data_IF_816432251430
#
_entry.id   IF_816432251430
#
_cell.length_a   1.000
_cell.length_b   1.000
_cell.length_c   1.000
_cell.angle_alpha   90.00
_cell.angle_beta   90.00
_cell.angle_gamma   90.00
#
_symmetry.space_group_name_H-M   'P 1'
#
loop_
_entity.id
_entity.type
_entity.pdbx_description
1 polymer ?
#
# COMPACT_ATOMS: atom_id res chain seq x y z
N UNK A 1 -23.00 6.28 9.93
CA UNK A 1 -22.43 5.29 9.02
C UNK A 1 -22.07 5.57 7.92
N UNK A 2 -22.09 7.03 7.50
CA UNK A 2 -21.28 7.68 6.28
C UNK A 2 -19.76 7.45 6.43
N UNK A 3 -19.07 8.03 7.56
CA UNK A 3 -17.62 7.41 7.52
C UNK A 3 -16.98 6.55 7.60
N UNK A 4 -17.99 5.20 7.65
CA UNK A 4 -17.89 3.96 7.17
C UNK A 4 -17.89 3.48 5.74
N UNK A 5 -18.56 3.97 5.09
CA UNK A 5 -19.08 3.59 3.50
C UNK A 5 -17.84 3.39 2.24
N UNK A 6 -17.99 2.62 1.55
CA UNK A 6 -16.54 2.27 0.93
C UNK A 6 -16.51 3.69 0.21
N UNK A 7 -17.33 4.40 -0.18
CA UNK A 7 -17.30 5.64 -0.78
C UNK A 7 -16.24 6.52 -0.20
N UNK A 8 -16.84 6.66 0.76
CA UNK A 8 -16.18 7.44 1.94
C UNK A 8 -14.84 7.48 1.97
N UNK A 9 -14.50 6.30 2.46
CA UNK A 9 -12.94 5.94 2.76
C UNK A 9 -12.55 5.82 1.00
N UNK A 10 -13.05 5.10 0.42
CA UNK A 10 -12.00 5.63 -1.01
C UNK A 10 -11.88 6.68 -1.65
N UNK A 11 -12.77 8.56 -1.51
CA UNK A 11 -12.21 9.42 -1.53
C UNK A 11 -11.41 9.67 -0.96
N UNK A 12 -11.47 9.40 0.43
CA UNK A 12 -10.35 10.06 1.71
C UNK A 12 -8.92 9.02 1.60
N UNK A 13 -9.19 7.74 0.72
CA UNK A 13 -7.27 7.38 0.77
C UNK A 13 -6.75 7.93 -0.28
N UNK A 14 -7.86 8.12 -1.55
CA UNK A 14 -7.19 8.10 -2.84
C UNK A 14 -6.90 9.81 -2.93
N UNK A 15 -7.69 10.58 -1.66
CA UNK A 15 -7.12 12.38 -2.22
C UNK A 15 -5.55 12.24 -1.44
N UNK A 16 -5.42 11.15 0.06
CA UNK A 16 -4.00 11.04 0.36
C UNK A 16 -3.39 10.77 -0.22
N UNK A 17 -2.90 9.35 -0.67
CA UNK A 17 -2.31 9.15 -1.88
C UNK A 17 -2.18 9.99 -2.57
N UNK A 18 -2.72 10.86 -3.31
CA UNK A 18 -2.55 11.97 -4.10
C UNK A 18 -1.49 12.70 -3.67
N UNK A 19 -2.09 13.25 -2.73
CA UNK A 19 -1.45 14.64 -1.83
C UNK A 19 0.11 14.08 -1.54
N UNK A 20 0.60 12.51 -1.38
CA UNK A 20 1.50 12.40 -0.23
C UNK A 20 2.40 11.84 -1.80
N UNK A 21 2.35 11.32 -2.78
CA UNK A 21 2.86 10.74 -4.24
C UNK A 21 2.49 11.53 -5.54
N UNK A 22 1.99 11.94 -5.60
CA UNK A 22 1.63 12.93 -7.00
C UNK A 22 1.54 14.38 -6.64
N UNK A 23 0.61 15.10 -5.91
CA UNK A 23 1.24 16.22 -5.84
C UNK A 23 1.99 17.02 -4.79
N UNK A 24 3.75 16.72 -6.09
CA UNK A 24 4.19 18.00 -5.10
C UNK A 24 3.73 19.39 -5.19
N UNK A 25 4.06 19.45 -3.64
CA UNK A 25 3.77 21.21 -3.35
C UNK A 25 4.93 21.50 -4.67
N UNK A 26 4.17 22.15 -5.25
CA UNK A 26 5.03 23.14 -6.70
C UNK A 26 5.76 23.28 -6.07
N UNK A 27 7.32 23.52 -6.27
CA UNK A 27 8.59 23.68 -6.58
C UNK A 27 8.52 25.85 -6.54
N UNK A 28 7.69 25.79 -5.88
CA UNK A 28 7.07 27.27 -5.78
C UNK A 28 7.49 27.90 -4.21
N UNK A 29 8.18 28.43 -3.70
CA UNK A 29 8.22 28.42 -2.08
C UNK A 29 8.82 28.21 -1.10
N UNK A 30 9.09 26.30 -1.30
CA UNK A 30 10.02 25.92 0.13
C UNK A 30 11.05 25.84 0.08
N UNK A 31 11.92 27.27 0.58
CA UNK A 31 13.29 27.83 1.12
C UNK A 31 12.99 26.67 2.54
N UNK A 32 13.02 25.81 2.65
CA UNK A 32 13.07 25.04 3.69
C UNK A 32 14.72 24.83 4.21
N UNK A 33 14.91 25.50 4.99
CA UNK A 33 16.49 24.99 5.82
C UNK A 33 16.97 23.61 6.32
N UNK A 34 16.36 22.20 5.59
CA UNK A 34 16.31 21.14 5.72
C UNK A 34 16.70 20.71 4.08
N UNK A 35 17.98 20.28 3.93
CA UNK A 35 18.91 19.53 2.70
C UNK A 35 17.96 18.33 2.15
N UNK A 36 17.73 17.36 3.22
CA UNK A 36 16.61 16.19 2.85
C UNK A 36 15.82 16.68 2.20
N UNK A 37 14.92 17.97 2.33
CA UNK A 37 13.63 17.71 1.75
C UNK A 37 13.46 18.84 0.47
N UNK A 38 14.88 19.65 0.21
CA UNK A 38 14.64 20.01 -1.00
C UNK A 38 15.25 18.82 -1.71
N UNK A 39 16.36 17.90 -1.75
CA UNK A 39 16.84 17.02 -2.39
C UNK A 39 15.72 15.79 -2.91
N UNK A 40 14.30 15.44 -1.76
CA UNK A 40 13.05 14.61 -1.94
C UNK A 40 12.14 15.54 -3.15
N UNK A 41 11.96 16.74 -3.31
CA UNK A 41 11.09 17.57 -3.99
C UNK A 41 12.17 17.64 -5.20
N UNK A 42 12.99 17.51 -5.50
CA UNK A 42 13.70 17.91 -6.87
C UNK A 42 13.59 16.58 -7.15
N UNK A 43 13.93 15.12 -6.59
CA UNK A 43 13.60 13.70 -7.52
C UNK A 43 12.27 13.43 -7.19
N UNK A 44 11.59 13.95 -6.89
CA UNK A 44 9.95 13.63 -7.09
C UNK A 44 9.63 14.64 -8.39
N UNK A 45 9.71 15.62 -8.68
CA UNK A 45 9.45 16.81 -9.98
C UNK A 45 10.19 15.94 -10.91
N UNK A 46 11.57 15.33 -10.74
CA UNK A 46 12.26 14.79 -11.88
C UNK A 46 11.52 13.28 -12.21
N UNK A 47 11.09 12.17 -10.98
CA UNK A 47 10.18 11.42 -11.80
C UNK A 47 8.84 11.56 -12.18
N UNK A 48 8.33 12.95 -11.51
CA UNK A 48 6.93 13.59 -12.42
C UNK A 48 7.38 13.91 -14.12
N UNK A 49 8.40 14.41 -13.80
CA UNK A 49 8.41 15.02 -15.38
C UNK A 49 9.14 13.49 -16.44
N UNK A 50 9.55 12.66 -15.77
CA UNK A 50 9.89 11.73 -16.63
C UNK A 50 8.68 10.62 -16.50
N UNK A 51 7.33 10.95 -16.53
CA UNK A 51 6.44 10.23 -16.43
C UNK A 51 6.36 8.62 -15.41
N UNK A 52 7.30 8.92 -14.16
CA UNK A 52 7.36 7.89 -13.09
C UNK A 52 6.90 8.85 -11.77
N UNK A 53 5.04 8.20 -12.09
CA UNK A 53 4.63 8.54 -11.03
C UNK A 53 3.72 7.20 -10.31
N UNK A 54 3.66 7.34 -9.25
CA UNK A 54 2.63 5.73 -8.65
C UNK A 54 2.06 6.26 -7.76
N UNK A 55 0.60 6.43 -8.22
CA UNK A 55 -0.38 6.48 -7.27
C UNK A 55 -0.94 5.51 -6.53
N UNK A 56 -1.12 5.39 -4.65
CA UNK A 56 -1.73 4.47 -4.15
C UNK A 56 -3.14 4.72 -4.54
N UNK A 57 -4.07 3.80 -4.99
CA UNK A 57 -5.42 3.36 -4.62
C UNK A 57 -6.31 2.82 -3.84
N UNK A 58 -7.22 3.49 -2.91
CA UNK A 58 -7.24 2.90 -1.99
C UNK A 58 -7.87 1.39 -2.40
N UNK A 59 -7.99 1.04 -3.45
CA UNK A 59 -8.93 -0.27 -4.07
C UNK A 59 -7.28 -0.45 -4.93
N UNK A 60 -6.11 -1.35 -4.26
CA UNK A 60 -5.18 -1.90 -5.64
C UNK A 60 -5.62 -2.55 -6.78
N UNK A 61 -5.96 -4.42 -6.28
CA UNK A 61 -5.91 -5.35 -7.04
C UNK A 61 -7.25 -6.08 -6.85
N UNK A 62 -6.97 -6.10 -5.66
CA UNK A 62 -8.61 -7.10 -5.04
C UNK A 62 -8.31 -8.25 -5.32
N UNK A 63 -7.35 -8.72 -5.31
CA UNK A 63 -6.90 -10.53 -6.15
C UNK A 63 -6.58 -11.42 -4.81
N UNK A 64 -6.30 -12.60 -4.79
CA UNK A 64 -6.08 -13.38 -3.58
C UNK A 64 -4.76 -13.95 -4.59
N UNK A 65 -4.22 -14.74 -3.32
CA UNK A 65 -2.51 -15.09 -3.53
C UNK A 65 -1.81 -14.55 -4.11
N UNK A 66 -1.44 -13.16 -4.32
CA UNK A 66 -0.31 -12.13 -4.82
C UNK A 66 0.81 -12.38 -3.80
N UNK A 67 0.99 -12.92 -2.71
CA UNK A 67 1.69 -13.14 -1.62
C UNK A 67 2.58 -13.91 -2.27
N UNK A 68 2.44 -14.92 -3.00
CA UNK A 68 3.76 -16.35 -3.60
C UNK A 68 3.93 -15.79 -4.99
N UNK A 69 3.67 -14.89 -5.21
CA UNK A 69 4.72 -14.10 -6.67
C UNK A 69 5.45 -13.57 -5.87
N UNK A 70 5.45 -12.81 -4.85
CA UNK A 70 6.14 -11.43 -4.57
C UNK A 70 6.93 -12.02 -3.95
N UNK A 71 6.72 -12.92 -2.81
CA UNK A 71 7.55 -13.01 -1.64
C UNK A 71 8.75 -14.23 -1.88
N UNK A 72 9.94 -14.02 -1.51
CA UNK A 72 10.85 -15.00 -1.71
C UNK A 72 10.52 -16.08 -0.70
N UNK A 73 10.84 -17.34 -0.98
CA UNK A 73 10.69 -18.99 -0.54
C UNK A 73 10.77 -18.66 1.16
N UNK A 74 11.85 -17.68 1.56
CA UNK A 74 12.64 -17.69 3.16
C UNK A 74 10.98 -16.89 3.68
N UNK A 75 11.12 -15.32 2.65
CA UNK A 75 10.18 -14.83 3.25
C UNK A 75 8.92 -15.95 3.47
N UNK A 76 8.49 -16.41 3.04
CA UNK A 76 7.23 -17.40 2.77
C UNK A 76 6.98 -18.28 3.55
N UNK A 77 8.40 -18.86 4.09
CA UNK A 77 8.71 -20.04 4.93
C UNK A 77 8.01 -19.01 6.27
N UNK A 78 8.73 -18.17 6.75
CA UNK A 78 8.98 -16.84 8.01
C UNK A 78 7.76 -16.86 8.28
N UNK A 79 6.96 -16.35 6.94
CA UNK A 79 5.49 -16.00 7.27
C UNK A 79 4.43 -16.80 8.00
N UNK A 80 4.28 -17.90 7.18
CA UNK A 80 3.63 -19.55 6.93
C UNK A 80 4.43 -20.02 8.82
N UNK A 81 5.34 -19.88 8.97
CA UNK A 81 5.32 -20.15 10.47
C UNK A 81 4.93 -19.05 11.50
N UNK A 82 4.90 -17.64 11.33
CA UNK A 82 4.56 -16.80 12.61
C UNK A 82 2.78 -16.94 12.25
N UNK A 83 2.27 -17.41 10.71
CA UNK A 83 0.85 -17.82 11.09
C UNK A 83 0.49 -18.62 11.86
N UNK A 84 0.87 -20.02 12.05
CA UNK A 84 1.13 -21.25 12.71
C UNK A 84 1.10 -20.94 14.07
N UNK A 85 2.06 -20.18 14.50
CA UNK A 85 2.51 -20.27 16.26
C UNK A 85 1.51 -18.84 16.46
N UNK A 86 0.89 -18.05 15.79
CA UNK A 86 -0.60 -17.13 15.76
C UNK A 86 -1.94 -17.96 16.14
N UNK A 87 -1.96 -18.85 15.00
CA UNK A 87 -2.82 -19.04 15.23
C UNK A 87 -3.64 -20.59 15.97
N UNK A 88 -2.23 -20.93 16.66
CA UNK A 88 -2.36 -22.43 17.15
C UNK A 88 -3.55 -22.14 18.16
N UNK A 89 -3.22 -21.99 18.47
CA UNK A 89 -5.20 -21.75 19.98
C UNK A 89 -6.57 -21.26 19.35
N UNK A 90 -6.72 -21.24 17.83
CA UNK A 90 -7.97 -20.50 17.56
C UNK A 90 -8.55 -21.19 16.50
N UNK A 91 -9.18 -21.50 16.22
CA UNK A 91 -10.12 -21.97 15.11
C UNK A 91 -10.04 -21.01 13.83
N UNK A 92 -9.65 -19.87 13.42
CA UNK A 92 -9.04 -18.92 12.53
C UNK A 92 -8.46 -20.07 11.38
N UNK A 93 -7.60 -20.51 11.75
CA UNK A 93 -7.29 -21.54 10.51
C UNK A 93 -8.47 -22.19 9.75
N UNK A 94 -9.61 -22.71 10.26
CA UNK A 94 -10.99 -23.33 10.12
C UNK A 94 -11.38 -22.59 9.43
N UNK A 95 -11.74 -21.32 9.64
CA UNK A 95 -12.71 -20.49 8.95
C UNK A 95 -12.31 -20.32 7.25
N UNK A 96 -11.05 -20.93 6.89
CA UNK A 96 -10.82 -20.70 5.38
C UNK A 96 -11.12 -22.22 4.55
N UNK A 97 -11.04 -22.97 5.06
CA UNK A 97 -11.50 -24.40 5.04
C UNK A 97 -12.40 -24.12 3.88
N UNK A 98 -13.77 -23.39 4.20
CA UNK A 98 -14.75 -23.57 3.23
C UNK A 98 -14.75 -23.12 2.16
N UNK A 99 -14.06 -21.70 1.65
CA UNK A 99 -13.59 -20.83 0.96
C UNK A 99 -12.75 -21.62 0.07
N UNK A 100 -13.87 -21.99 -1.13
CA UNK A 100 -13.35 -23.17 -2.65
C UNK A 100 -12.81 -21.82 -3.36
N UNK A 101 -11.89 -21.20 -3.17
CA UNK A 101 -10.62 -20.35 -4.32
C UNK A 101 -10.45 -21.01 -5.27
N UNK A 102 -11.07 -21.04 -6.36
CA UNK A 102 -10.78 -21.13 -7.73
C UNK A 102 -9.44 -20.48 -8.28
N UNK A 103 -8.62 -21.23 -8.29
CA UNK A 103 -7.09 -20.91 -9.03
C UNK A 103 -6.94 -20.32 -10.25
#
# INVERSE_FOLDING_TARGET
MEYSSVDFMKATVDHFWKSLSIETPSAVKIKTRNPARERRVQLMTEALSNGKSSGGDFIRKGTVGEGGKTLSKKQMKMLNDRISEKTADSDVMNLWNDLKIEQ
#
